data_IF_052380230410
#
_entry.id   IF_052380230410
#
_cell.length_a   1.000
_cell.length_b   1.000
_cell.length_c   1.000
_cell.angle_alpha   90.00
_cell.angle_beta   90.00
_cell.angle_gamma   90.00
#
_symmetry.space_group_name_H-M   'P 1'
#
loop_
_entity.id
_entity.type
_entity.pdbx_description
1 polymer ?
#
# COMPACT_ATOMS: atom_id res chain seq x y z
N UNK A 1 17.84 3.44 -10.04
CA UNK A 1 16.54 2.53 -10.23
C UNK A 1 16.42 1.72 -10.88
N UNK A 2 16.74 0.29 -10.00
CA UNK A 2 16.52 -0.56 -10.36
C UNK A 2 15.11 -1.28 -10.45
N UNK A 3 14.64 -1.84 -11.23
CA UNK A 3 13.42 -2.25 -11.47
C UNK A 3 13.14 -3.44 -11.27
N UNK A 4 14.02 -4.41 -10.05
CA UNK A 4 13.81 -5.72 -10.11
C UNK A 4 12.72 -6.19 -9.48
N UNK A 5 11.99 -7.53 -10.28
CA UNK A 5 10.58 -7.91 -9.63
C UNK A 5 10.85 -8.20 -8.10
N UNK A 6 10.44 -8.19 -7.41
CA UNK A 6 9.97 -8.07 -5.84
C UNK A 6 9.21 -9.15 -5.80
N UNK A 7 9.20 -10.74 -4.83
CA UNK A 7 8.66 -11.20 -4.92
C UNK A 7 7.25 -10.69 -3.83
N UNK A 8 5.97 -10.82 -3.98
CA UNK A 8 4.90 -10.22 -2.67
C UNK A 8 4.81 -11.28 -1.50
N UNK A 9 4.73 -10.14 -0.49
CA UNK A 9 4.56 -11.07 0.64
C UNK A 9 3.38 -11.65 0.69
N UNK A 10 3.11 -12.51 1.70
CA UNK A 10 2.24 -13.82 1.83
C UNK A 10 0.62 -13.02 2.16
N UNK A 11 0.73 -12.17 3.00
CA UNK A 11 -0.28 -11.12 3.23
C UNK A 11 -1.38 -10.76 2.08
N UNK A 12 -2.30 -10.29 2.59
CA UNK A 12 -3.65 -9.96 1.67
C UNK A 12 -3.04 -8.39 1.84
N UNK A 13 -3.59 -8.45 -0.05
CA UNK A 13 -2.89 -6.62 -0.56
C UNK A 13 -3.93 -5.34 0.50
N UNK A 14 -4.65 -5.75 0.92
CA UNK A 14 -5.82 -4.60 1.97
C UNK A 14 -5.05 -4.75 3.25
N UNK A 15 -3.77 -5.48 3.46
CA UNK A 15 -3.23 -5.49 4.93
C UNK A 15 -1.80 -5.24 4.56
N UNK A 16 -1.53 -3.49 5.30
CA UNK A 16 -0.16 -2.83 5.20
C UNK A 16 0.63 -3.66 6.10
N UNK A 17 1.90 -3.62 5.86
CA UNK A 17 3.05 -4.19 6.94
C UNK A 17 2.75 -3.03 8.06
N UNK A 18 3.21 -3.62 9.23
CA UNK A 18 3.58 -3.08 10.41
C UNK A 18 4.35 -1.35 10.29
N UNK A 19 5.73 -2.05 9.70
CA UNK A 19 6.74 -0.81 9.74
C UNK A 19 6.43 0.19 8.69
N UNK A 20 4.75 -0.05 7.97
CA UNK A 20 4.66 1.17 6.53
C UNK A 20 3.17 1.60 7.56
N UNK A 21 2.11 1.32 7.98
CA UNK A 21 1.26 1.73 8.92
C UNK A 21 1.19 0.61 10.16
N UNK A 22 1.32 1.41 11.22
CA UNK A 22 1.48 0.81 12.78
C UNK A 22 0.23 0.61 12.83
N UNK A 23 -0.53 -0.87 13.58
CA UNK A 23 -1.28 -1.21 14.03
C UNK A 23 -2.31 -0.22 15.06
N UNK A 24 -1.25 1.04 15.84
CA UNK A 24 -1.70 1.80 16.89
C UNK A 24 -2.10 3.14 16.07
N UNK A 25 -1.91 3.27 14.86
CA UNK A 25 -1.85 4.30 14.15
C UNK A 25 -3.42 5.16 14.05
N UNK A 26 -3.28 6.53 14.84
CA UNK A 26 -4.63 6.79 14.97
C UNK A 26 -5.82 6.88 14.01
N UNK A 27 -5.11 7.20 12.88
CA UNK A 27 -5.85 7.00 11.51
C UNK A 27 -5.94 5.88 10.50
N UNK A 28 -5.50 4.60 11.37
CA UNK A 28 -5.85 3.51 10.56
C UNK A 28 -6.65 2.76 9.85
N UNK A 29 -8.00 2.97 10.25
CA UNK A 29 -9.44 2.80 9.81
C UNK A 29 -9.77 3.68 8.63
N UNK A 30 -9.39 4.55 8.59
CA UNK A 30 -9.71 5.52 7.68
C UNK A 30 -8.57 5.30 6.16
N UNK A 31 -7.54 4.87 6.96
CA UNK A 31 -6.50 4.25 6.07
C UNK A 31 -7.05 3.57 4.81
N UNK A 32 -7.12 2.17 6.43
CA UNK A 32 -7.42 1.22 5.49
C UNK A 32 -8.96 0.95 4.31
N UNK A 33 -9.78 1.96 5.01
CA UNK A 33 -10.66 2.01 3.75
C UNK A 33 -10.63 3.02 2.53
N UNK A 34 -10.34 3.92 2.81
CA UNK A 34 -9.63 4.51 1.13
C UNK A 34 -9.14 3.51 0.53
N UNK A 35 -8.18 2.87 1.15
CA UNK A 35 -7.33 2.10 0.63
C UNK A 35 -7.67 0.70 -0.45
N UNK A 36 -8.91 0.29 0.44
CA UNK A 36 -9.88 -1.19 0.02
C UNK A 36 -10.70 -0.80 -1.12
N UNK A 37 -11.36 0.60 -0.61
CA UNK A 37 -11.37 1.04 -1.62
C UNK A 37 -11.43 1.53 -2.88
N UNK A 38 -10.30 1.75 -2.80
CA UNK A 38 -9.40 2.32 -4.31
C UNK A 38 -9.35 1.00 -4.89
N UNK A 39 -8.80 0.10 -4.09
CA UNK A 39 -8.20 -1.71 -4.55
C UNK A 39 -9.16 -2.42 -5.22
N UNK A 40 -10.69 -1.88 -4.72
CA UNK A 40 -11.86 -2.64 -5.21
C UNK A 40 -12.33 -1.80 -6.75
N UNK A 41 -12.28 -0.77 -6.65
CA UNK A 41 -12.18 0.26 -7.82
C UNK A 41 -11.18 -0.56 -9.06
N UNK A 42 -9.74 -0.60 -8.59
CA UNK A 42 -9.19 -1.37 -9.26
C UNK A 42 -8.13 0.19 -9.84
N UNK A 43 -7.95 1.09 -8.83
CA UNK A 43 -7.30 2.18 -8.91
C UNK A 43 -6.01 2.42 -8.88
N UNK A 44 -5.09 3.08 -9.30
CA UNK A 44 -4.26 3.13 -9.05
C UNK A 44 -3.45 3.43 -7.71
N UNK A 45 -4.42 4.40 -7.02
CA UNK A 45 -4.02 4.84 -5.76
C UNK A 45 -4.98 5.54 -5.05
N UNK A 46 -5.02 5.99 -3.78
CA UNK A 46 -6.15 6.73 -3.12
C UNK A 46 -5.32 8.22 -2.69
N UNK A 47 -6.23 9.08 -2.44
CA UNK A 47 -5.67 10.38 -1.69
C UNK A 47 -5.58 9.94 0.05
N UNK A 48 -4.47 9.77 0.73
CA UNK A 48 -4.35 9.42 1.99
C UNK A 48 -5.49 10.81 2.95
N UNK A 49 -5.77 10.51 3.49
CA UNK A 49 -7.31 10.88 4.81
C UNK A 49 -6.26 12.14 5.45
N UNK A 50 -5.03 11.36 6.25
CA UNK A 50 -4.13 12.12 6.93
C UNK A 50 -3.30 13.25 6.19
N UNK A 51 -2.42 12.63 5.24
CA UNK A 51 -1.34 13.61 4.25
C UNK A 51 -1.95 14.58 3.14
N UNK A 52 -2.89 13.93 2.88
CA UNK A 52 -3.89 14.30 1.15
C UNK A 52 -2.73 14.10 0.02
N UNK A 53 -1.70 13.16 0.72
CA UNK A 53 -0.77 12.66 -0.75
C UNK A 53 -1.28 11.70 -1.56
N UNK A 54 -1.16 11.38 -2.61
CA UNK A 54 -1.80 10.14 -3.33
C UNK A 54 -0.60 9.16 -2.88
N UNK A 55 -0.96 7.96 -2.36
CA UNK A 55 -0.61 7.00 -1.98
C UNK A 55 -0.90 5.63 -3.20
N UNK A 56 -0.10 5.29 -3.71
CA UNK A 56 -0.55 3.81 -4.57
C UNK A 56 -0.59 2.64 -4.14
N UNK A 57 -1.58 2.36 -4.47
CA UNK A 57 -2.55 0.87 -3.69
C UNK A 57 -1.71 -0.31 -4.11
N UNK A 58 -1.73 -1.07 -3.02
CA UNK A 58 -1.24 -2.49 -3.07
C UNK A 58 -1.14 -3.37 -4.81
N UNK A 59 -2.06 -3.34 -4.68
CA UNK A 59 -2.57 -3.72 -5.78
C UNK A 59 -2.33 -3.49 -7.63
N UNK A 60 -1.71 -2.27 -7.58
CA UNK A 60 -1.36 -1.11 -8.47
C UNK A 60 0.16 -1.85 -8.44
N UNK A 61 1.03 -1.39 -7.38
CA UNK A 61 2.06 -1.88 -7.23
C UNK A 61 2.11 -3.57 -7.83
N UNK A 62 1.61 -4.65 -7.16
CA UNK A 62 1.51 -5.58 -7.13
C UNK A 62 1.38 -6.22 -9.10
N UNK A 63 0.45 -5.51 -9.73
CA UNK A 63 0.89 -5.86 -10.94
C UNK A 63 1.26 -5.18 -11.55
N UNK A 64 2.19 -3.70 -11.33
CA UNK A 64 3.62 -3.46 -11.63
C UNK A 64 4.94 -4.29 -11.29
N UNK A 65 5.02 -5.30 -10.46
CA UNK A 65 5.79 -6.09 -9.95
C UNK A 65 7.00 -5.23 -9.54
N UNK A 66 7.28 -3.98 -8.98
CA UNK A 66 8.18 -3.66 -9.01
C UNK A 66 7.77 -2.63 -7.69
N UNK A 67 8.48 -2.24 -6.56
CA UNK A 67 8.31 -1.11 -5.30
C UNK A 67 8.82 0.14 -5.69
N UNK A 68 8.06 1.45 -5.70
CA UNK A 68 8.07 2.30 -5.74
C UNK A 68 9.33 3.40 -5.68
N UNK A 69 9.62 2.29 -4.20
CA UNK A 69 10.91 3.03 -3.43
C UNK A 69 10.40 4.24 -2.50
N UNK A 70 9.24 4.83 -2.23
CA UNK A 70 8.75 6.26 -2.11
C UNK A 70 7.94 5.67 -0.44
N UNK A 71 8.20 4.36 0.05
CA UNK A 71 7.77 4.27 1.82
C UNK A 71 6.29 4.38 1.33
N UNK A 72 5.70 3.90 0.93
CA UNK A 72 3.96 3.90 0.81
C UNK A 72 3.58 3.25 1.87
N UNK A 73 2.47 3.21 2.33
CA UNK A 73 1.54 2.70 3.56
C UNK A 73 1.27 1.34 3.36
N UNK A 74 0.97 0.86 2.11
CA UNK A 74 0.63 -0.12 1.83
C UNK A 74 1.45 -1.29 1.10
N UNK A 75 2.88 -0.82 0.97
CA UNK A 75 3.94 -1.43 -0.06
C UNK A 75 3.88 -3.39 0.15
N UNK A 76 3.36 -3.79 -0.89
CA UNK A 76 3.19 -4.94 -0.72
C UNK A 76 4.82 -6.18 -0.79
N UNK A 77 5.51 -5.76 -0.98
CA UNK A 77 7.13 -6.02 -1.19
C UNK A 77 8.03 -6.43 0.26
N UNK A 78 7.43 -5.57 1.51
CA UNK A 78 7.84 -5.86 2.91
C UNK A 78 7.71 -6.64 3.45
N UNK A 79 8.88 -7.54 3.73
CA UNK A 79 8.58 -8.81 4.50
C UNK A 79 8.23 -9.14 5.93
N UNK A 80 7.55 -9.81 6.18
CA UNK A 80 6.90 -9.96 7.97
C UNK A 80 7.82 -9.62 8.73
#
# INVERSE_FOLDING_TARGET
>A
MSGERRPLAGRPLTEPHPSRLSPEHPHRERILTAHAAALAAGEAGYLDPETALFVLTAGFLARRGTCCGRGCRHCPYVDD
#
